data_IF_564099917902
#
_entry.id   IF_564099917902
#
_cell.length_a   1.000
_cell.length_b   1.000
_cell.length_c   1.000
_cell.angle_alpha   90.00
_cell.angle_beta   90.00
_cell.angle_gamma   90.00
#
_symmetry.space_group_name_H-M   'P 1'
#
loop_
_entity.id
_entity.type
_entity.pdbx_description
1 polymer ?
#
# COMPACT_ATOMS: atom_id res chain seq x y z
N UNK A 1 -30.12 22.82 -15.08
CA UNK A 1 -28.77 22.76 -14.64
C UNK A 1 -28.66 22.22 -13.26
N UNK A 2 -27.88 20.95 -13.48
CA UNK A 2 -27.95 20.19 -12.07
C UNK A 2 -27.64 20.52 -11.21
N UNK A 3 -28.12 20.05 -10.01
CA UNK A 3 -27.92 19.97 -8.58
C UNK A 3 -26.86 19.38 -7.91
N UNK A 4 -25.58 19.73 -7.92
CA UNK A 4 -24.38 19.29 -7.37
C UNK A 4 -24.75 19.00 -6.35
N UNK A 5 -24.86 17.56 -5.51
CA UNK A 5 -25.26 17.70 -4.15
C UNK A 5 -24.18 17.62 -3.56
N UNK A 6 -23.72 18.45 -2.96
CA UNK A 6 -22.15 18.82 -2.21
C UNK A 6 -22.81 18.43 -0.56
N UNK A 7 -22.49 16.70 -0.76
CA UNK A 7 -22.81 16.11 0.50
C UNK A 7 -21.75 16.74 2.24
N UNK A 8 -22.28 17.67 2.44
CA UNK A 8 -21.31 18.29 3.62
C UNK A 8 -20.49 17.01 4.44
N UNK A 9 -19.64 17.50 4.92
CA UNK A 9 -18.49 16.58 5.44
C UNK A 9 -19.62 16.42 7.41
N UNK A 10 -20.27 15.69 7.30
CA UNK A 10 -20.58 15.69 8.73
C UNK A 10 -19.86 15.42 9.89
N UNK A 11 -19.16 16.06 10.34
CA UNK A 11 -18.18 15.94 11.71
C UNK A 11 -19.26 15.26 12.57
N UNK A 12 -19.12 14.22 12.48
CA UNK A 12 -19.99 13.10 13.40
C UNK A 12 -19.32 13.15 14.95
N UNK A 13 -18.22 13.05 15.19
CA UNK A 13 -17.40 13.16 16.39
C UNK A 13 -17.48 14.28 17.51
N UNK A 14 -18.08 15.14 17.04
CA UNK A 14 -17.99 16.54 17.85
C UNK A 14 -16.69 17.10 18.23
N UNK A 15 -15.63 16.99 17.47
CA UNK A 15 -14.25 17.59 17.80
C UNK A 15 -14.13 19.22 17.68
N UNK A 16 -13.53 19.52 18.82
CA UNK A 16 -13.38 21.04 18.42
C UNK A 16 -12.60 21.58 17.66
N UNK A 17 -12.96 22.77 16.66
CA UNK A 17 -12.36 23.36 15.46
C UNK A 17 -11.11 24.03 16.29
N UNK A 18 -10.45 24.10 15.28
CA UNK A 18 -8.82 24.59 15.26
C UNK A 18 -8.59 26.35 15.62
N UNK A 19 -9.55 26.79 16.53
CA UNK A 19 -9.31 28.16 17.19
C UNK A 19 -8.64 28.08 18.48
N UNK A 20 -8.22 26.40 19.27
CA UNK A 20 -7.47 26.44 20.31
C UNK A 20 -6.35 25.93 20.22
N UNK A 21 -5.50 26.97 20.31
CA UNK A 21 -3.79 26.14 20.31
C UNK A 21 -3.15 25.02 19.53
N UNK A 22 -1.96 25.60 19.49
CA UNK A 22 -0.55 25.15 18.74
C UNK A 22 -0.72 23.75 18.88
N UNK A 23 -1.58 22.77 19.23
CA UNK A 23 -0.71 21.28 18.99
C UNK A 23 -1.86 20.60 18.29
N UNK A 24 -1.21 20.42 17.04
CA UNK A 24 -2.62 19.84 16.28
C UNK A 24 -2.30 18.05 16.27
N UNK A 25 -3.75 17.88 16.40
CA UNK A 25 -4.07 16.48 16.88
C UNK A 25 -4.10 15.55 15.68
N UNK A 26 -3.00 14.99 15.17
CA UNK A 26 -2.70 14.19 13.72
C UNK A 26 -3.58 13.41 14.60
N UNK A 27 -4.85 13.13 13.97
CA UNK A 27 -5.46 11.04 14.15
C UNK A 27 -4.73 11.02 12.74
N UNK A 28 -4.17 10.09 13.23
CA UNK A 28 -3.46 9.00 12.37
C UNK A 28 -4.50 7.91 11.85
N UNK A 29 -5.25 8.05 10.74
CA UNK A 29 -6.02 7.19 10.39
C UNK A 29 -5.14 6.38 9.72
N UNK A 30 -5.53 5.08 10.97
CA UNK A 30 -4.82 3.80 10.88
C UNK A 30 -5.59 2.46 9.52
N UNK A 31 -4.78 2.83 8.19
CA UNK A 31 -5.73 2.12 7.19
C UNK A 31 -5.40 0.91 7.66
N UNK A 32 -6.87 0.32 8.23
CA UNK A 32 -6.62 -1.33 8.58
C UNK A 32 -6.76 -2.09 7.35
N UNK A 33 -6.11 -1.80 6.17
CA UNK A 33 -6.10 -2.45 4.78
C UNK A 33 -5.09 -2.16 3.80
N UNK A 34 -3.92 -2.07 4.78
CA UNK A 34 -3.23 -2.25 4.31
C UNK A 34 -2.62 -3.55 2.99
N UNK A 35 -3.33 -3.75 1.76
CA UNK A 35 -3.38 -4.70 1.34
C UNK A 35 -2.04 -5.44 0.92
N UNK A 36 -1.74 -6.62 -0.02
CA UNK A 36 -0.50 -7.17 -0.66
C UNK A 36 -0.55 -6.76 -1.95
N UNK A 37 0.24 -6.54 -2.96
CA UNK A 37 0.98 -5.76 -3.77
C UNK A 37 0.91 -6.76 -4.96
N UNK A 38 -0.22 -6.65 -6.27
CA UNK A 38 0.47 -7.60 -7.13
C UNK A 38 1.27 -7.05 -7.82
N UNK A 39 2.13 -8.07 -8.34
CA UNK A 39 3.47 -7.39 -9.01
C UNK A 39 3.58 -8.07 -9.92
N UNK A 40 3.37 -7.86 -11.25
CA UNK A 40 3.41 -8.11 -12.72
C UNK A 40 4.96 -7.68 -13.49
N UNK A 41 5.48 -8.80 -14.00
CA UNK A 41 7.21 -8.65 -14.41
C UNK A 41 6.87 -8.64 -15.79
N UNK A 42 8.01 -7.97 -16.66
CA UNK A 42 7.85 -7.74 -18.26
C UNK A 42 7.49 -8.90 -18.90
N UNK A 43 8.14 -10.47 -18.31
CA UNK A 43 8.18 -11.42 -18.99
C UNK A 43 6.74 -12.00 -19.08
N UNK A 44 5.79 -11.33 -18.08
CA UNK A 44 3.82 -12.01 -18.27
C UNK A 44 3.79 -12.50 -16.49
N UNK A 45 5.14 -12.91 -16.35
CA UNK A 45 4.91 -13.34 -14.63
C UNK A 45 4.42 -12.75 -13.59
N UNK A 46 3.42 -13.15 -12.62
CA UNK A 46 2.31 -12.63 -11.55
C UNK A 46 3.11 -13.34 -10.27
N UNK A 47 3.31 -12.37 -9.40
CA UNK A 47 3.40 -12.57 -8.25
C UNK A 47 2.65 -11.78 -7.19
N UNK A 48 2.67 -12.18 -5.66
CA UNK A 48 2.40 -10.92 -4.72
C UNK A 48 3.03 -10.48 -3.88
N UNK A 49 3.68 -9.45 -3.55
CA UNK A 49 4.41 -8.92 -2.48
C UNK A 49 3.67 -8.45 -0.68
N UNK A 50 4.11 -8.63 0.19
CA UNK A 50 3.85 -8.49 1.30
C UNK A 50 3.98 -6.44 1.75
N UNK A 51 2.82 -6.47 2.18
CA UNK A 51 3.21 -5.08 2.73
C UNK A 51 2.94 -4.35 3.84
N UNK A 52 3.98 -3.81 4.51
CA UNK A 52 4.05 -3.18 5.57
C UNK A 52 3.75 -1.81 5.86
N UNK A 53 3.21 -1.73 6.92
CA UNK A 53 2.47 -0.09 7.05
C UNK A 53 3.37 0.32 8.20
N UNK A 54 4.39 1.25 8.28
CA UNK A 54 4.79 2.09 9.20
C UNK A 54 4.28 3.39 9.65
N UNK A 55 3.42 3.13 11.12
CA UNK A 55 2.17 3.80 12.05
C UNK A 55 3.37 4.74 11.91
N UNK A 56 4.43 5.08 12.79
CA UNK A 56 5.72 6.02 13.07
C UNK A 56 5.96 7.28 11.69
N UNK A 57 5.78 6.57 10.39
CA UNK A 57 6.11 7.47 9.32
C UNK A 57 5.79 7.65 8.53
N UNK A 58 3.82 6.99 8.63
CA UNK A 58 3.00 7.18 7.75
C UNK A 58 3.17 6.75 6.28
N UNK A 59 4.83 5.70 5.97
CA UNK A 59 4.98 5.02 4.85
C UNK A 59 5.14 3.45 4.88
N UNK A 60 4.33 3.24 3.09
CA UNK A 60 4.34 1.87 3.57
C UNK A 60 5.41 1.17 2.80
N UNK A 61 6.02 -0.19 3.00
CA UNK A 61 6.70 -0.73 2.56
C UNK A 61 6.24 -2.03 2.24
N UNK A 62 6.93 -2.74 0.82
CA UNK A 62 7.38 -3.83 0.44
C UNK A 62 8.38 -4.53 1.20
N UNK A 63 7.99 -6.35 1.54
CA UNK A 63 8.57 -7.25 2.03
C UNK A 63 9.81 -7.05 1.19
N UNK A 64 11.30 -6.61 1.70
CA UNK A 64 12.42 -6.93 0.93
C UNK A 64 12.88 -8.37 0.13
N UNK A 65 12.92 -8.36 -1.00
CA UNK A 65 13.72 -9.30 -2.00
C UNK A 65 12.51 -10.93 -1.79
N UNK A 66 11.43 -10.74 -1.55
CA UNK A 66 10.76 -11.78 -1.07
C UNK A 66 9.08 -11.63 -2.09
N UNK A 67 8.61 -13.04 -2.46
CA UNK A 67 7.97 -12.67 -3.96
C UNK A 67 7.19 -13.86 -3.02
N UNK A 68 5.36 -13.91 -3.76
CA UNK A 68 4.41 -15.24 -2.79
C UNK A 68 3.50 -15.13 -4.23
N UNK A 69 2.98 -16.51 -3.96
CA UNK A 69 1.86 -16.97 -5.13
C UNK A 69 0.77 -16.54 -5.31
N UNK A 70 0.47 -16.01 -3.77
CA UNK A 70 -0.74 -15.92 -3.53
C UNK A 70 -1.07 -14.83 -3.17
N UNK A 71 -2.63 -13.70 -3.15
CA UNK A 71 -2.83 -12.43 -2.88
C UNK A 71 -2.52 -12.09 -1.14
N UNK A 72 -2.89 -13.82 -0.05
CA UNK A 72 -3.15 -13.49 1.37
C UNK A 72 -1.25 -13.60 1.49
N UNK A 73 0.09 -13.71 0.82
CA UNK A 73 1.37 -13.89 0.95
C UNK A 73 1.41 -14.85 1.66
N UNK A 74 0.57 -16.00 1.87
CA UNK A 74 1.17 -17.60 2.54
C UNK A 74 1.87 -18.56 1.81
N UNK A 75 1.97 -18.37 0.68
CA UNK A 75 2.60 -19.33 0.18
C UNK A 75 3.87 -18.51 -0.98
N UNK A 76 5.27 -18.92 0.07
CA UNK A 76 6.45 -18.05 -1.00
C UNK A 76 6.55 -18.62 -2.48
N UNK A 77 6.79 -17.91 -3.14
CA UNK A 77 7.43 -18.51 -4.35
C UNK A 77 8.85 -18.98 -4.68
N UNK A 78 9.18 -20.05 -5.50
CA UNK A 78 10.68 -20.22 -5.09
C UNK A 78 11.80 -19.67 -5.67
N UNK A 79 10.97 -18.31 -6.13
CA UNK A 79 11.89 -17.17 -6.98
C UNK A 79 12.02 -15.80 -5.96
N UNK A 80 13.03 -15.70 -5.74
CA UNK A 80 13.31 -14.05 -4.95
C UNK A 80 13.14 -13.23 -5.74
N UNK A 81 13.06 -11.63 -5.32
CA UNK A 81 12.50 -10.77 -6.68
C UNK A 81 13.90 -10.84 -6.92
N UNK A 82 14.75 -10.36 -6.41
CA UNK A 82 16.63 -10.36 -7.03
C UNK A 82 16.51 -11.22 -8.21
N UNK A 83 16.69 -12.62 -8.00
CA UNK A 83 16.82 -13.08 -9.28
C UNK A 83 15.45 -13.37 -10.09
N UNK A 84 14.20 -13.13 -9.89
CA UNK A 84 13.40 -12.49 -11.27
C UNK A 84 13.94 -11.35 -11.79
N UNK A 85 14.60 -9.90 -11.25
CA UNK A 85 15.16 -8.76 -11.84
C UNK A 85 15.96 -9.78 -13.12
N UNK A 86 16.85 -10.59 -12.36
CA UNK A 86 18.14 -11.29 -13.04
C UNK A 86 17.56 -11.96 -14.70
N UNK A 87 16.81 -12.85 -14.20
CA UNK A 87 16.14 -13.52 -15.43
C UNK A 87 15.53 -12.57 -16.49
N UNK A 88 14.87 -11.60 -15.96
CA UNK A 88 14.47 -10.57 -17.23
C UNK A 88 15.69 -9.33 -17.85
N UNK A 89 16.42 -9.09 -16.94
CA UNK A 89 17.70 -8.95 -17.50
C UNK A 89 18.39 -9.73 -18.62
N UNK A 90 18.80 -11.02 -17.78
CA UNK A 90 19.19 -12.19 -18.95
C UNK A 90 18.54 -11.86 -20.16
N UNK A 91 17.34 -12.06 -19.93
CA UNK A 91 16.26 -12.71 -21.39
C UNK A 91 16.38 -11.06 -21.83
N UNK A 92 17.01 -10.24 -21.91
CA UNK A 92 16.79 -8.82 -22.72
C UNK A 92 15.60 -8.40 -22.66
N UNK A 93 14.93 -8.27 -21.69
CA UNK A 93 13.18 -7.65 -21.44
C UNK A 93 13.53 -6.26 -20.32
N UNK A 94 14.78 -6.16 -19.60
CA UNK A 94 15.38 -4.88 -18.82
C UNK A 94 16.61 -4.62 -18.91
#
# INVERSE_FOLDING_TARGET
MDQHTNKRYTNMMKIPKSSEGSNKALYFYRKQNVQNCKVTFIDGSVYWQKMFFNDKFLSIKAEPNTLYLDEQCTILAKVTRKQKIQECKRLGLI
#
